data_IF_208322709909
#
_entry.id   IF_208322709909
#
_cell.length_a   1.000
_cell.length_b   1.000
_cell.length_c   1.000
_cell.angle_alpha   90.00
_cell.angle_beta   90.00
_cell.angle_gamma   90.00
#
_symmetry.space_group_name_H-M   'P 1'
#
loop_
_entity.id
_entity.type
_entity.pdbx_description
1 polymer ?
#
# COMPACT_ATOMS: atom_id res chain seq x y z
N UNK A 1 22.43 4.52 -46.84
CA UNK A 1 21.38 4.07 -46.83
C UNK A 1 21.57 3.69 -45.04
N UNK A 2 20.64 4.64 -44.72
CA UNK A 2 20.52 5.03 -43.20
C UNK A 2 19.27 4.11 -42.87
N UNK A 3 20.00 3.12 -41.62
CA UNK A 3 19.37 2.91 -41.27
C UNK A 3 18.27 3.12 -40.13
N UNK A 4 16.98 3.26 -40.59
CA UNK A 4 16.14 4.18 -39.46
C UNK A 4 16.36 3.15 -38.49
N UNK A 5 16.35 4.09 -37.10
CA UNK A 5 15.73 3.20 -35.97
C UNK A 5 14.62 2.96 -35.55
N UNK A 6 14.01 1.66 -35.50
CA UNK A 6 12.80 1.67 -35.40
C UNK A 6 12.76 1.65 -34.22
N UNK A 7 11.77 2.85 -33.70
CA UNK A 7 11.46 3.48 -32.16
C UNK A 7 11.01 2.06 -31.58
N UNK A 8 11.27 2.04 -30.91
CA UNK A 8 10.80 0.62 -29.98
C UNK A 8 9.47 1.42 -29.20
N UNK A 9 8.06 0.53 -29.91
CA UNK A 9 6.96 1.56 -29.31
C UNK A 9 7.10 1.37 -27.67
N UNK A 10 6.68 2.76 -27.14
CA UNK A 10 6.78 2.80 -25.57
C UNK A 10 6.08 1.75 -24.95
N UNK A 11 6.10 0.90 -24.18
CA UNK A 11 5.27 0.13 -23.73
C UNK A 11 4.43 0.93 -22.58
N UNK A 12 2.86 1.00 -23.15
CA UNK A 12 2.06 1.39 -22.65
C UNK A 12 2.12 1.38 -20.65
N UNK A 13 2.30 2.38 -19.80
CA UNK A 13 2.22 2.89 -18.62
C UNK A 13 1.97 1.71 -17.94
N UNK A 14 1.62 0.90 -16.98
CA UNK A 14 1.65 -0.49 -16.28
C UNK A 14 1.12 -1.33 -17.05
N UNK A 15 1.48 -1.92 -18.18
CA UNK A 15 1.68 -3.30 -18.92
C UNK A 15 2.39 -4.47 -18.28
N UNK A 16 3.58 -3.85 -17.61
CA UNK A 16 4.51 -4.77 -16.97
C UNK A 16 3.26 -5.34 -15.74
N UNK A 17 2.78 -4.19 -15.08
CA UNK A 17 1.42 -5.10 -13.72
C UNK A 17 0.44 -5.81 -14.48
N UNK A 18 -0.15 -5.94 -15.59
CA UNK A 18 -0.80 -7.06 -16.24
C UNK A 18 -0.67 -7.94 -16.48
N UNK A 19 0.73 -7.50 -17.50
CA UNK A 19 1.99 -8.38 -17.89
C UNK A 19 2.17 -9.53 -16.61
N UNK A 20 3.03 -9.20 -15.29
CA UNK A 20 2.68 -9.86 -14.20
C UNK A 20 1.33 -10.64 -13.55
N UNK A 21 0.18 -10.30 -13.55
CA UNK A 21 -1.11 -10.44 -13.04
C UNK A 21 -1.28 -11.92 -13.87
N UNK A 22 -1.53 -12.16 -15.13
CA UNK A 22 -1.12 -12.84 -16.35
C UNK A 22 -0.42 -13.80 -16.01
N UNK A 23 0.93 -13.54 -16.17
CA UNK A 23 1.82 -14.86 -15.85
C UNK A 23 1.25 -15.59 -14.38
N UNK A 24 1.15 -14.84 -13.10
CA UNK A 24 0.91 -15.45 -12.30
C UNK A 24 -0.56 -15.97 -12.72
N UNK A 25 -1.43 -16.06 -12.86
CA UNK A 25 -2.65 -16.36 -13.37
C UNK A 25 -2.51 -17.94 -14.45
N UNK A 26 -1.32 -17.64 -15.24
CA UNK A 26 -1.32 -18.56 -16.23
C UNK A 26 -0.44 -20.13 -15.58
N UNK A 27 0.79 -19.47 -13.80
CA UNK A 27 1.31 -20.55 -13.83
C UNK A 27 0.73 -21.09 -12.26
N UNK A 28 -0.21 -20.35 -12.03
CA UNK A 28 -1.26 -21.16 -11.11
C UNK A 28 -2.41 -21.94 -12.21
N UNK A 29 -2.62 -21.36 -13.17
CA UNK A 29 -3.48 -21.86 -13.76
C UNK A 29 -3.19 -23.64 -14.14
N UNK A 30 -1.94 -23.88 -14.98
CA UNK A 30 -0.55 -24.96 -15.33
C UNK A 30 -0.69 -26.17 -14.22
N UNK A 31 -0.26 -25.40 -13.04
CA UNK A 31 -0.12 -26.04 -12.05
C UNK A 31 -1.22 -26.96 -11.33
N UNK A 32 -2.59 -26.35 -11.62
CA UNK A 32 -3.77 -26.77 -11.06
C UNK A 32 -4.10 -27.96 -11.74
N UNK A 33 -4.02 -27.49 -13.27
CA UNK A 33 -4.25 -28.42 -14.49
C UNK A 33 -3.16 -29.31 -14.74
N UNK A 34 -2.03 -29.49 -14.24
CA UNK A 34 -1.20 -30.41 -13.87
C UNK A 34 -1.41 -31.20 -12.55
N UNK A 35 -2.04 -30.82 -11.68
CA UNK A 35 -2.34 -31.57 -10.39
C UNK A 35 -3.58 -32.55 -10.94
N UNK A 36 -4.73 -31.84 -11.91
CA UNK A 36 -5.91 -32.52 -12.14
C UNK A 36 -5.62 -33.67 -13.38
N UNK A 37 -4.14 -33.50 -13.67
CA UNK A 37 -3.88 -34.64 -14.88
C UNK A 37 -3.15 -36.03 -14.56
N UNK A 38 -2.98 -35.79 -12.80
CA UNK A 38 -2.46 -36.96 -12.30
C UNK A 38 -3.50 -37.53 -11.03
N UNK A 39 -4.73 -37.08 -11.59
CA UNK A 39 -5.81 -37.47 -10.92
C UNK A 39 -6.95 -38.44 -12.11
N UNK A 40 -8.24 -38.84 -11.83
CA UNK A 40 -8.72 -39.34 -12.68
C UNK A 40 -9.64 -38.02 -13.32
N UNK A 41 -9.89 -37.40 -14.06
CA UNK A 41 -10.22 -36.37 -14.74
C UNK A 41 -11.83 -36.44 -14.31
N UNK A 42 -12.57 -37.08 -13.97
CA UNK A 42 -14.27 -37.43 -14.02
C UNK A 42 -14.41 -37.39 -12.68
N UNK A 43 -13.27 -37.65 -11.78
CA UNK A 43 -13.82 -37.59 -10.27
C UNK A 43 -13.25 -36.74 -9.86
N UNK A 44 -12.10 -35.66 -10.83
CA UNK A 44 -11.63 -34.08 -10.09
C UNK A 44 -12.58 -33.31 -10.38
N UNK A 45 -13.30 -33.37 -11.74
CA UNK A 45 -14.17 -32.38 -11.77
C UNK A 45 -15.31 -32.31 -11.51
N UNK A 46 -16.04 -33.75 -10.81
CA UNK A 46 -17.13 -34.06 -9.98
C UNK A 46 -16.77 -33.33 -8.73
N UNK A 47 -15.52 -33.52 -7.76
CA UNK A 47 -15.01 -32.57 -6.46
C UNK A 47 -14.70 -31.25 -6.79
N UNK A 48 -14.22 -31.01 -8.09
CA UNK A 48 -14.09 -29.00 -8.33
C UNK A 48 -15.98 -28.41 -8.19
N UNK A 49 -16.90 -29.10 -9.27
CA UNK A 49 -18.41 -28.82 -9.47
C UNK A 49 -18.95 -28.79 -7.62
N UNK A 50 -18.30 -29.59 -6.88
CA UNK A 50 -19.01 -29.80 -5.38
C UNK A 50 -18.08 -28.77 -4.74
N UNK A 51 -17.29 -28.31 -4.75
CA UNK A 51 -16.30 -27.27 -3.98
C UNK A 51 -16.86 -25.80 -4.30
N UNK A 52 -16.99 -25.22 -3.63
CA UNK A 52 -17.35 -23.79 -3.44
C UNK A 52 -15.71 -23.06 -3.85
N UNK A 53 -14.69 -23.17 -2.97
CA UNK A 53 -13.12 -22.97 -3.35
C UNK A 53 -13.15 -23.10 -4.00
N UNK A 54 -12.82 -24.46 -5.03
CA UNK A 54 -12.74 -24.53 -6.22
C UNK A 54 -13.71 -23.32 -7.12
N UNK A 55 -14.48 -23.42 -7.16
CA UNK A 55 -15.18 -22.09 -8.15
C UNK A 55 -14.80 -21.12 -7.84
N UNK A 56 -14.69 -20.53 -7.06
CA UNK A 56 -13.84 -19.18 -6.03
C UNK A 56 -12.47 -18.76 -7.07
N UNK A 57 -11.70 -19.71 -6.67
CA UNK A 57 -10.91 -20.26 -6.99
C UNK A 57 -10.73 -19.87 -8.82
N UNK A 58 -11.49 -20.70 -9.51
CA UNK A 58 -11.47 -21.12 -11.04
C UNK A 58 -12.09 -19.25 -11.56
N UNK A 59 -13.41 -18.56 -11.16
CA UNK A 59 -12.88 -17.11 -11.26
C UNK A 59 -12.05 -16.07 -11.06
N UNK A 60 -10.91 -16.58 -10.21
CA UNK A 60 -10.09 -15.60 -10.19
C UNK A 60 -9.09 -15.88 -11.12
N UNK A 61 -8.70 -17.22 -11.32
CA UNK A 61 -7.66 -17.58 -12.15
C UNK A 61 -8.54 -16.85 -14.04
N UNK A 62 -9.42 -16.88 -14.32
CA UNK A 62 -10.12 -16.67 -14.77
C UNK A 62 -10.01 -14.64 -15.42
N UNK A 63 -9.99 -14.26 -14.17
CA UNK A 63 -10.07 -12.53 -13.55
C UNK A 63 -8.84 -12.04 -13.80
N UNK A 64 -7.86 -12.87 -13.59
CA UNK A 64 -6.39 -13.10 -14.17
C UNK A 64 -5.40 -13.13 -15.05
N UNK A 65 -6.23 -14.13 -15.86
CA UNK A 65 -5.57 -14.04 -17.12
C UNK A 65 -6.51 -13.19 -18.56
N UNK A 66 -7.80 -12.89 -18.21
CA UNK A 66 -8.81 -12.43 -19.09
C UNK A 66 -8.45 -10.86 -18.80
N UNK A 67 -7.37 -10.13 -18.03
CA UNK A 67 -7.45 -8.95 -17.67
C UNK A 67 -7.23 -7.94 -19.31
N UNK A 68 -7.75 -6.79 -19.09
CA UNK A 68 -7.87 -6.33 -20.41
C UNK A 68 -6.41 -5.79 -20.51
N UNK A 69 -6.01 -5.38 -21.32
CA UNK A 69 -4.81 -4.39 -21.90
C UNK A 69 -4.89 -3.23 -21.45
N UNK A 70 -3.57 -3.08 -20.85
CA UNK A 70 -3.26 -1.42 -20.34
C UNK A 70 -2.93 -0.91 -21.73
N UNK A 71 -4.52 0.45 -21.47
CA UNK A 71 -4.74 1.08 -22.48
C UNK A 71 -3.83 2.42 -21.82
N UNK A 72 -2.94 3.57 -22.84
CA UNK A 72 -2.27 4.21 -22.03
C UNK A 72 -3.18 5.67 -22.29
N UNK A 73 -3.68 6.00 -20.80
CA UNK A 73 -4.29 7.28 -20.51
C UNK A 73 -3.44 8.28 -19.80
N UNK A 74 -3.63 9.26 -20.76
CA UNK A 74 -2.44 10.57 -20.08
C UNK A 74 -2.01 10.82 -19.34
N UNK A 75 -3.50 11.03 -18.25
CA UNK A 75 -3.83 11.82 -17.30
C UNK A 75 -3.28 10.14 -16.32
N UNK A 76 -2.97 8.87 -16.37
CA UNK A 76 -3.32 8.07 -15.46
C UNK A 76 -2.33 6.80 -15.71
N UNK A 77 -1.04 7.77 -15.27
CA UNK A 77 0.11 6.36 -15.73
C UNK A 77 0.16 5.15 -15.05
N UNK A 78 -0.26 4.83 -13.90
CA UNK A 78 -0.11 4.21 -12.64
C UNK A 78 -0.94 3.08 -13.22
N UNK A 79 -2.25 3.35 -13.15
CA UNK A 79 -3.54 2.21 -12.94
C UNK A 79 -3.94 1.80 -14.44
N UNK A 80 -3.60 0.96 -14.92
CA UNK A 80 -4.07 0.75 -16.45
C UNK A 80 -5.33 -0.30 -16.37
N UNK A 81 -5.73 -0.42 -14.94
CA UNK A 81 -7.09 -1.90 -14.33
C UNK A 81 -8.37 -0.82 -14.23
N UNK A 82 -9.38 -0.93 -14.80
CA UNK A 82 -10.71 -0.06 -13.52
C UNK A 82 -10.70 -0.03 -12.49
N UNK A 83 -10.82 0.06 -11.54
CA UNK A 83 -10.63 0.22 -9.99
C UNK A 83 -11.64 -0.79 -9.51
N UNK A 84 -12.93 -1.18 -10.16
CA UNK A 84 -13.77 -2.24 -9.17
C UNK A 84 -12.80 -3.69 -9.70
N UNK A 85 -11.93 -3.87 -11.28
CA UNK A 85 -11.52 -4.90 -11.53
C UNK A 85 -10.20 -5.27 -10.66
N UNK A 86 -9.80 -4.21 -10.40
CA UNK A 86 -8.70 -4.64 -9.16
C UNK A 86 -9.18 -4.23 -7.95
N UNK A 87 -9.93 -3.89 -7.03
CA UNK A 87 -10.81 -4.40 -6.09
C UNK A 87 -10.74 -5.94 -6.26
N UNK A 88 -11.88 -6.38 -7.21
CA UNK A 88 -12.32 -7.55 -7.13
C UNK A 88 -11.30 -8.84 -6.96
N UNK A 89 -10.07 -8.36 -8.09
CA UNK A 89 -9.20 -9.32 -8.35
C UNK A 89 -8.40 -9.29 -6.92
N UNK A 90 -8.23 -8.22 -6.32
CA UNK A 90 -7.56 -8.07 -4.61
C UNK A 90 -8.28 -8.58 -4.20
N UNK A 91 -9.59 -8.85 -3.91
CA UNK A 91 -10.65 -9.37 -2.55
C UNK A 91 -10.29 -11.17 -3.36
N UNK A 92 -10.27 -11.72 -4.72
CA UNK A 92 -10.19 -12.90 -4.46
C UNK A 92 -8.79 -13.59 -4.37
N UNK A 93 -8.24 -12.44 -4.41
CA UNK A 93 -6.25 -13.35 -4.19
C UNK A 93 -5.93 -13.41 -2.41
N UNK A 94 -6.68 -12.33 -2.08
CA UNK A 94 -6.69 -12.23 -0.34
C UNK A 94 -7.57 -13.60 0.09
N UNK A 95 -8.76 -13.69 -0.55
CA UNK A 95 -9.39 -15.07 0.14
C UNK A 95 -8.95 -16.07 -0.52
N UNK A 96 -8.03 -16.33 -1.24
CA UNK A 96 -7.24 -17.19 -1.68
C UNK A 96 -6.17 -17.24 -0.77
N UNK A 97 -5.17 -16.55 -0.42
CA UNK A 97 -4.52 -16.13 0.39
C UNK A 97 -4.50 -16.84 1.32
N UNK A 98 -5.84 -16.16 2.14
CA UNK A 98 -6.28 -17.10 3.98
C UNK A 98 -6.54 -18.43 3.82
N UNK A 99 -7.16 -18.42 2.56
CA UNK A 99 -7.30 -20.34 2.44
C UNK A 99 -6.11 -21.23 2.73
N UNK A 100 -5.24 -20.33 1.41
CA UNK A 100 -4.17 -21.28 1.69
C UNK A 100 -3.29 -21.39 2.62
N UNK A 101 -3.64 -20.06 3.78
CA UNK A 101 -2.64 -20.09 4.74
C UNK A 101 -3.10 -20.64 6.06
N UNK A 102 -4.43 -20.91 6.17
CA UNK A 102 -5.61 -21.40 6.96
C UNK A 102 -4.94 -23.19 6.44
N UNK A 103 -4.82 -24.01 5.54
CA UNK A 103 -5.49 -24.90 5.23
C UNK A 103 -3.54 -25.53 5.14
N UNK A 104 -2.78 -24.80 4.97
CA UNK A 104 -1.37 -25.29 5.61
C UNK A 104 -0.91 -25.35 7.16
N UNK A 105 -1.33 -24.04 7.84
CA UNK A 105 -1.54 -24.04 9.47
C UNK A 105 -2.50 -25.31 9.77
N UNK A 106 -3.44 -25.45 9.31
CA UNK A 106 -4.03 -26.47 10.21
C UNK A 106 -3.52 -27.63 10.20
N UNK A 107 -2.95 -27.93 8.89
CA UNK A 107 -2.08 -29.42 8.30
C UNK A 107 -0.75 -29.35 8.95
N UNK A 108 -0.28 -28.36 9.33
CA UNK A 108 1.04 -27.74 9.78
C UNK A 108 0.81 -28.57 11.81
N UNK A 109 -0.44 -28.08 12.27
CA UNK A 109 -0.70 -28.14 13.65
C UNK A 109 -0.95 -29.72 13.90
N UNK A 110 -2.05 -30.02 12.79
CA UNK A 110 -2.39 -32.01 13.03
C UNK A 110 -1.76 -32.58 12.80
N UNK A 111 -0.81 -32.45 11.76
CA UNK A 111 0.46 -33.63 11.28
C UNK A 111 1.68 -33.46 11.79
N UNK A 112 1.99 -32.53 12.56
CA UNK A 112 3.19 -31.79 13.11
C UNK A 112 4.56 -31.20 12.38
N UNK A 113 5.45 -30.54 12.77
CA UNK A 113 6.21 -30.01 11.72
C UNK A 113 7.14 -30.61 10.82
N UNK A 114 7.22 -32.16 11.17
CA UNK A 114 8.19 -32.55 10.64
C UNK A 114 7.93 -33.03 9.37
N UNK A 115 6.03 -33.84 9.54
CA UNK A 115 5.70 -34.21 8.31
C UNK A 115 5.16 -32.92 7.19
N UNK A 116 4.97 -31.92 8.08
CA UNK A 116 4.68 -30.14 6.94
C UNK A 116 5.73 -30.37 6.38
N UNK A 117 6.82 -30.23 6.96
CA UNK A 117 8.27 -30.01 5.82
C UNK A 117 8.78 -30.99 4.81
N UNK A 118 7.96 -31.96 5.08
CA UNK A 118 8.15 -33.78 3.96
C UNK A 118 7.33 -33.23 3.05
N UNK A 119 6.43 -32.61 3.35
CA UNK A 119 4.96 -32.49 2.66
C UNK A 119 5.16 -31.16 1.81
N UNK A 120 6.00 -30.45 2.06
CA UNK A 120 6.90 -28.73 1.14
C UNK A 120 7.48 -29.32 0.53
N UNK A 121 8.78 -30.60 0.92
CA UNK A 121 9.43 -31.20 -0.16
C UNK A 121 8.85 -32.16 -1.18
N UNK A 122 7.86 -32.71 -0.72
CA UNK A 122 7.04 -33.76 -1.89
C UNK A 122 6.15 -32.93 -2.78
N UNK A 123 6.04 -31.89 -2.32
CA UNK A 123 5.08 -31.08 -3.12
C UNK A 123 6.23 -29.88 -3.94
N UNK A 124 7.35 -29.83 -4.05
CA UNK A 124 8.58 -29.48 -5.01
C UNK A 124 8.23 -27.54 -4.52
N UNK A 125 7.75 -27.63 -3.27
CA UNK A 125 7.99 -26.38 -2.46
C UNK A 125 6.30 -25.75 -2.84
N UNK A 126 5.04 -26.21 -3.40
CA UNK A 126 4.28 -25.48 -3.74
C UNK A 126 3.21 -24.99 -2.87
N UNK A 127 3.32 -26.03 -1.41
CA UNK A 127 2.62 -25.28 -0.51
C UNK A 127 3.15 -24.13 0.10
N UNK A 128 4.12 -23.45 -0.28
CA UNK A 128 4.86 -22.02 0.30
C UNK A 128 5.11 -21.34 -1.25
N UNK A 129 5.07 -21.80 -2.71
CA UNK A 129 4.94 -20.99 -3.45
C UNK A 129 3.33 -20.38 -3.86
N UNK A 130 2.21 -20.98 -3.87
CA UNK A 130 0.83 -20.92 -4.04
C UNK A 130 0.39 -19.30 -3.13
N UNK A 131 0.64 -19.58 -1.71
CA UNK A 131 0.15 -18.69 -0.81
C UNK A 131 1.31 -17.35 -1.26
N UNK A 132 2.59 -17.54 -1.62
CA UNK A 132 3.41 -16.34 -2.15
C UNK A 132 2.65 -15.85 -3.14
N UNK A 133 2.15 -16.50 -4.28
CA UNK A 133 1.82 -15.96 -5.57
C UNK A 133 0.37 -15.25 -4.76
N UNK A 134 -0.40 -15.78 -4.45
CA UNK A 134 -1.70 -14.98 -4.07
C UNK A 134 -1.19 -13.79 -3.22
N UNK A 135 -0.03 -13.62 -2.33
CA UNK A 135 0.24 -12.47 -1.40
C UNK A 135 0.38 -11.39 -2.40
N UNK A 136 1.77 -12.12 -3.59
CA UNK A 136 1.87 -10.92 -5.07
C UNK A 136 0.85 -10.12 -5.40
N UNK A 137 -0.19 -11.15 -5.80
CA UNK A 137 -1.51 -10.59 -6.28
C UNK A 137 -1.99 -9.11 -5.63
N UNK A 138 -2.42 -9.41 -4.24
CA UNK A 138 -2.43 -8.76 -3.30
C UNK A 138 -1.60 -7.53 -3.05
N UNK A 139 -0.38 -7.49 -3.08
CA UNK A 139 0.41 -6.34 -3.23
C UNK A 139 0.21 -5.97 -4.05
N UNK A 140 0.36 -6.16 -5.41
CA UNK A 140 0.23 -5.99 -6.83
C UNK A 140 -0.82 -4.77 -6.76
N UNK A 141 -1.81 -5.22 -6.78
CA UNK A 141 -3.19 -5.07 -6.68
C UNK A 141 -3.70 -3.80 -5.76
N UNK A 142 -2.66 -3.67 -4.29
CA UNK A 142 -2.90 -2.66 -3.29
C UNK A 142 -3.67 -1.33 -3.92
N UNK A 143 -3.81 -0.34 -3.46
CA UNK A 143 -3.97 0.84 -3.29
C UNK A 143 -3.00 1.63 -3.55
N UNK A 144 -3.05 2.65 -4.91
CA UNK A 144 -1.76 3.55 -4.65
C UNK A 144 -2.62 5.02 -4.92
N UNK A 145 -1.69 5.89 -5.01
CA UNK A 145 -1.99 7.70 -5.40
C UNK A 145 -1.66 7.35 -6.88
N UNK A 146 -2.69 8.64 -7.70
CA UNK A 146 -2.75 8.58 -9.23
C UNK A 146 -1.06 8.73 -9.71
N UNK A 147 -0.49 9.55 -9.24
CA UNK A 147 0.49 9.54 -9.63
C UNK A 147 1.73 9.83 -8.46
N UNK A 148 3.24 10.06 -9.11
CA UNK A 148 4.37 10.19 -7.62
C UNK A 148 4.37 11.82 -7.08
N UNK A 149 4.57 12.07 -6.05
CA UNK A 149 5.08 13.47 -5.63
C UNK A 149 6.11 13.61 -6.79
N UNK A 150 5.89 14.86 -7.20
CA UNK A 150 7.01 16.01 -8.03
C UNK A 150 6.33 17.43 -7.26
N UNK A 151 7.44 17.59 -6.88
CA UNK A 151 7.48 18.87 -5.77
C UNK A 151 7.62 19.87 -6.76
N UNK A 152 8.34 19.84 -7.75
CA UNK A 152 8.61 21.16 -8.61
C UNK A 152 7.21 21.65 -9.25
N UNK A 153 6.35 20.06 -9.47
CA UNK A 153 4.83 20.64 -10.42
C UNK A 153 4.06 20.36 -9.26
N UNK A 154 4.10 20.49 -7.85
CA UNK A 154 3.47 20.53 -7.12
C UNK A 154 2.45 19.45 -6.84
N UNK A 155 2.66 18.30 -7.58
CA UNK A 155 1.91 17.18 -7.24
C UNK A 155 2.50 16.48 -6.11
N UNK A 156 1.32 15.92 -4.83
CA UNK A 156 1.79 15.22 -3.81
C UNK A 156 1.22 14.17 -3.58
N UNK A 157 2.03 13.02 -3.85
CA UNK A 157 1.15 11.72 -3.31
C UNK A 157 1.75 10.80 -2.38
N UNK A 158 0.34 10.77 -1.43
CA UNK A 158 0.15 10.13 -0.01
C UNK A 158 -0.63 9.30 0.59
N UNK A 159 -0.14 8.13 0.66
CA UNK A 159 -0.51 6.93 0.56
C UNK A 159 -1.29 6.46 -0.46
N UNK A 160 -2.81 6.58 -0.81
CA UNK A 160 -3.94 6.51 -2.07
C UNK A 160 -4.16 7.67 -2.51
N UNK A 161 -3.44 8.81 -1.63
CA UNK A 161 -4.21 10.10 -2.14
C UNK A 161 -3.15 10.60 -3.05
N UNK A 162 -3.69 11.23 -4.17
CA UNK A 162 -2.90 12.27 -4.61
C UNK A 162 -3.61 13.74 -4.62
N UNK A 163 -2.74 15.00 -4.69
CA UNK A 163 -3.30 16.40 -4.93
C UNK A 163 -2.22 17.13 -5.53
N UNK A 164 -2.83 17.59 -6.11
CA UNK A 164 -2.31 18.65 -7.20
C UNK A 164 -2.42 20.17 -6.74
N UNK A 165 -1.91 20.92 -6.85
CA UNK A 165 -1.60 22.57 -6.53
C UNK A 165 -1.57 23.37 -7.58
N UNK A 166 -2.85 23.95 -8.28
CA UNK A 166 -2.20 24.92 -9.20
C UNK A 166 -2.07 26.62 -8.59
N UNK A 167 -0.81 26.83 -8.50
CA UNK A 167 -0.78 28.50 -7.66
C UNK A 167 -1.24 29.68 -8.34
N UNK A 168 -1.53 29.52 -9.59
CA UNK A 168 -1.66 30.71 -10.92
C UNK A 168 -3.97 30.42 -10.19
N UNK A 169 -4.15 29.55 -10.47
CA UNK A 169 -5.82 29.80 -9.83
C UNK A 169 -5.64 29.58 -8.53
N UNK A 170 -5.10 29.12 -7.71
CA UNK A 170 -5.15 28.71 -6.31
C UNK A 170 -6.12 27.57 -5.76
N UNK A 171 -6.10 26.78 -6.81
CA UNK A 171 -6.89 25.82 -6.83
C UNK A 171 -6.34 24.27 -6.40
N UNK A 172 -6.63 24.03 -5.31
CA UNK A 172 -6.06 22.24 -5.36
C UNK A 172 -6.99 21.53 -5.58
N UNK A 173 -6.91 20.27 -6.67
CA UNK A 173 -7.45 19.12 -7.23
C UNK A 173 -7.11 17.71 -5.99
N UNK A 174 -7.80 17.08 -5.32
CA UNK A 174 -7.63 15.86 -4.92
C UNK A 174 -8.10 14.75 -5.38
N UNK A 175 -7.72 13.55 -5.27
CA UNK A 175 -7.93 12.78 -5.78
C UNK A 175 -7.52 11.20 -5.12
N UNK A 176 -8.33 10.63 -5.20
CA UNK A 176 -9.09 9.20 -4.04
C UNK A 176 -8.53 8.19 -5.18
N UNK A 177 -7.33 7.79 -5.40
CA UNK A 177 -6.78 6.67 -6.52
C UNK A 177 -7.30 7.30 -7.86
N UNK A 178 -8.07 6.77 -8.27
CA UNK A 178 -9.02 7.32 -9.58
C UNK A 178 -10.20 8.18 -9.30
N UNK A 179 -10.52 8.43 -8.48
CA UNK A 179 -11.69 9.07 -8.42
C UNK A 179 -11.34 10.35 -7.69
N UNK A 180 -11.79 11.59 -8.65
CA UNK A 180 -11.51 12.92 -8.04
C UNK A 180 -12.74 13.13 -6.77
N UNK A 181 -11.92 13.56 -5.26
CA UNK A 181 -12.59 14.02 -4.36
C UNK A 181 -13.02 15.04 -4.41
N UNK A 182 -12.69 16.17 -5.00
CA UNK A 182 -13.25 17.31 -5.13
C UNK A 182 -12.01 18.28 -5.14
N UNK A 183 -12.29 19.11 -5.81
CA UNK A 183 -11.46 20.65 -6.17
C UNK A 183 -11.97 21.88 -4.98
N UNK A 184 -10.79 22.48 -4.41
CA UNK A 184 -10.94 23.49 -2.98
C UNK A 184 -10.07 24.43 -3.89
N UNK A 185 -10.36 25.95 -2.72
CA UNK A 185 -9.37 26.93 -2.51
C UNK A 185 -8.20 26.67 -1.68
N UNK A 186 -7.04 26.42 -2.15
CA UNK A 186 -5.97 26.28 -1.16
C UNK A 186 -5.78 27.12 0.32
N UNK A 187 -6.41 28.54 -0.15
CA UNK A 187 -6.79 29.19 1.62
C UNK A 187 -7.63 28.40 2.29
N UNK A 188 -8.47 27.72 1.96
CA UNK A 188 -9.58 27.16 2.83
C UNK A 188 -9.12 25.69 3.12
N UNK A 189 -8.18 25.00 2.60
CA UNK A 189 -7.36 23.78 3.42
C UNK A 189 -6.25 24.21 4.57
N UNK A 190 -6.33 23.41 5.16
CA UNK A 190 -5.53 23.33 5.98
C UNK A 190 -5.35 22.03 6.62
N UNK A 191 -3.81 21.71 6.76
CA UNK A 191 -2.89 20.05 7.06
C UNK A 191 -2.78 19.89 8.56
N UNK A 192 -3.56 19.24 9.29
CA UNK A 192 -3.60 18.69 10.62
C UNK A 192 -2.59 17.47 10.85
N UNK A 193 -1.41 17.54 11.06
CA UNK A 193 -1.30 16.05 11.96
C UNK A 193 -1.48 15.58 12.89
N UNK A 194 -1.93 14.94 12.65
CA UNK A 194 -3.23 13.51 13.94
C UNK A 194 -1.25 12.89 14.51
N UNK A 195 -0.94 13.43 15.79
CA UNK A 195 -0.53 12.58 16.25
C UNK A 195 -0.34 11.41 16.93
N UNK A 196 0.43 10.70 16.13
CA UNK A 196 0.98 9.77 17.57
C UNK A 196 2.56 10.59 17.89
N UNK A 197 2.21 10.96 19.02
CA UNK A 197 2.85 12.33 19.03
C UNK A 197 4.92 12.11 19.42
N UNK A 198 5.28 11.54 17.90
CA UNK A 198 6.82 12.26 17.95
C UNK A 198 6.71 12.78 16.67
N UNK A 199 6.09 13.59 15.68
CA UNK A 199 6.10 14.52 14.98
C UNK A 199 7.60 15.54 15.66
N UNK A 200 8.72 15.15 15.42
CA UNK A 200 9.96 15.74 16.00
C UNK A 200 10.04 17.21 16.06
N UNK A 201 9.73 17.35 17.11
CA UNK A 201 10.20 18.92 17.74
C UNK A 201 11.70 19.11 17.06
N UNK A 202 11.34 20.17 16.02
CA UNK A 202 12.53 20.89 15.92
C UNK A 202 13.40 21.35 16.74
N UNK A 203 14.16 21.21 17.61
CA UNK A 203 15.46 21.33 17.97
C UNK A 203 15.21 23.10 18.03
N UNK A 204 14.13 23.85 18.71
CA UNK A 204 14.21 24.89 19.06
C UNK A 204 15.80 25.20 19.38
N UNK A 205 15.93 26.11 18.90
CA UNK A 205 17.90 26.49 19.15
C UNK A 205 17.32 27.62 20.74
N UNK A 206 17.79 26.55 21.72
CA UNK A 206 17.44 27.19 23.04
C UNK A 206 18.83 28.36 23.05
N UNK A 207 17.93 29.36 23.76
CA UNK A 207 18.95 30.58 23.85
C UNK A 207 19.76 30.11 24.55
N UNK A 208 21.32 29.47 24.29
CA UNK A 208 21.77 29.42 25.77
C UNK A 208 22.22 30.51 26.76
N UNK A 209 21.43 30.47 27.57
CA UNK A 209 21.39 31.38 28.95
C UNK A 209 22.79 30.69 29.69
N UNK A 210 23.79 31.32 29.62
CA UNK A 210 24.92 31.47 30.31
C UNK A 210 24.94 31.91 31.63
N UNK A 211 24.62 30.66 32.49
CA UNK A 211 24.61 31.22 34.01
C UNK A 211 25.55 30.89 34.54
N UNK A 212 26.48 31.41 34.77
CA UNK A 212 27.77 31.00 35.55
C UNK A 212 27.00 31.61 37.52
N UNK A 213 27.39 30.81 37.80
CA UNK A 213 27.51 30.49 39.70
C UNK A 213 27.40 29.18 40.28
N UNK A 214 29.01 29.14 39.83
CA UNK A 214 29.67 28.63 41.92
C UNK A 214 28.48 27.76 43.11
N UNK A 215 29.39 27.12 43.69
CA UNK A 215 28.96 26.90 45.60
C UNK A 215 28.21 25.53 44.94
N UNK A 216 28.89 24.70 45.33
CA UNK A 216 29.64 23.80 46.84
C UNK A 216 28.94 22.15 47.07
N UNK A 217 29.62 21.64 47.34
CA UNK A 217 29.18 19.95 47.47
C UNK A 217 28.79 19.18 48.83
N UNK A 218 28.10 18.33 48.43
CA UNK A 218 27.01 17.75 49.47
C UNK A 218 26.39 16.45 49.51
N UNK A 219 27.10 15.46 49.68
CA UNK A 219 26.94 13.82 50.07
C UNK A 219 26.09 12.64 49.25
N UNK A 220 26.65 12.02 49.18
CA UNK A 220 25.74 10.34 49.26
C UNK A 220 25.39 9.67 48.11
N UNK A 221 25.90 9.07 47.22
CA UNK A 221 25.56 7.44 46.93
C UNK A 221 24.13 7.18 47.69
N UNK A 222 23.36 6.79 46.32
CA UNK A 222 22.90 5.14 46.07
C UNK A 222 23.21 4.69 45.22
N UNK A 223 23.92 3.74 45.10
CA UNK A 223 23.69 2.75 43.64
C UNK A 223 22.77 2.24 43.56
N UNK A 224 22.39 1.91 42.24
CA UNK A 224 20.85 1.54 42.42
C UNK A 224 20.62 1.29 40.74
N UNK A 225 20.88 0.49 40.70
CA UNK A 225 21.29 -1.18 39.93
C UNK A 225 19.47 -0.56 39.20
N UNK A 226 19.60 -0.70 37.53
CA UNK A 226 18.20 -0.96 36.86
C UNK A 226 18.26 -0.63 35.62
N UNK A 227 19.10 -0.87 34.93
CA UNK A 227 19.14 -0.88 33.39
C UNK A 227 18.63 -2.22 33.27
N UNK A 228 16.58 -1.97 33.43
CA UNK A 228 16.26 -2.62 32.42
C UNK A 228 16.16 -2.08 31.02
N UNK A 229 16.38 -3.30 30.09
CA UNK A 229 16.25 -2.73 28.95
C UNK A 229 14.32 -2.51 28.46
N UNK A 230 14.54 -1.35 27.99
CA UNK A 230 12.64 -0.43 27.47
C UNK A 230 13.01 -1.99 26.12
N UNK A 231 12.43 -3.26 26.62
CA UNK A 231 12.57 -4.30 25.25
C UNK A 231 10.60 -4.37 25.11
N UNK A 232 9.64 -3.72 25.37
CA UNK A 232 8.53 -3.47 25.68
C UNK A 232 7.47 -2.41 25.18
N UNK A 233 8.12 -1.63 24.01
CA UNK A 233 7.66 -0.70 23.31
C UNK A 233 7.11 -1.41 22.13
N UNK A 234 5.75 -1.31 22.27
CA UNK A 234 4.64 -2.53 21.83
C UNK A 234 5.10 -2.48 20.00
N UNK A 235 5.27 -3.41 19.30
CA UNK A 235 5.24 -3.52 17.75
C UNK A 235 4.21 -2.62 16.70
N UNK A 236 3.23 -2.17 17.49
CA UNK A 236 2.02 -1.19 17.00
C UNK A 236 1.98 -0.02 17.00
N UNK A 237 3.26 0.96 17.19
CA UNK A 237 3.54 1.89 17.17
C UNK A 237 2.47 2.74 16.05
N UNK A 238 1.64 3.57 16.73
CA UNK A 238 0.37 4.20 15.71
C UNK A 238 1.12 5.19 15.04
N UNK A 239 1.20 4.72 13.71
CA UNK A 239 1.82 5.26 12.25
C UNK A 239 1.27 6.53 12.35
N UNK A 240 1.90 7.50 12.35
CA UNK A 240 1.68 8.86 12.10
C UNK A 240 0.27 9.05 11.04
N UNK A 241 -0.25 10.05 10.95
CA UNK A 241 -1.38 10.31 10.12
C UNK A 241 -1.41 11.70 9.82
N UNK A 242 -1.93 11.86 8.66
CA UNK A 242 -1.97 13.46 7.86
C UNK A 242 -3.56 13.64 7.68
N UNK A 243 -4.37 14.49 7.60
CA UNK A 243 -5.43 15.16 7.54
C UNK A 243 -5.41 16.33 7.21
N UNK A 244 -6.23 16.40 5.82
CA UNK A 244 -6.63 17.48 4.87
C UNK A 244 -7.99 17.54 5.46
N UNK A 245 -7.96 19.34 5.96
CA UNK A 245 -8.83 20.03 6.14
C UNK A 245 -9.58 20.89 5.64
N UNK A 246 -11.11 21.04 5.32
CA UNK A 246 -11.45 22.21 4.29
C UNK A 246 -12.40 22.65 5.30
N UNK A 247 -11.69 24.19 5.46
CA UNK A 247 -12.81 25.22 6.02
C UNK A 247 -13.82 25.60 5.21
N UNK A 248 -14.93 25.08 5.57
CA UNK A 248 -16.35 26.02 3.89
C UNK A 248 -16.45 27.24 4.40
N UNK A 249 -16.72 28.12 3.86
CA UNK A 249 -16.76 29.86 3.88
C UNK A 249 -18.52 29.70 4.16
N UNK A 250 -18.94 28.71 3.64
CA UNK A 250 -20.45 29.05 3.77
C UNK A 250 -21.45 28.80 5.08
N UNK A 251 -20.44 28.29 5.95
CA UNK A 251 -21.00 28.23 7.04
C UNK A 251 -19.81 29.02 8.31
N UNK A 252 -20.89 30.41 8.39
CA UNK A 252 -20.47 30.98 9.40
C UNK A 252 -20.32 30.05 11.06
N UNK A 253 -18.89 29.94 10.93
CA UNK A 253 -18.81 29.27 12.52
C UNK A 253 -18.20 27.23 12.11
N UNK A 254 -17.11 27.26 12.16
CA UNK A 254 -16.36 25.56 12.50
C UNK A 254 -16.94 24.70 11.72
N UNK A 255 -17.53 24.47 10.53
CA UNK A 255 -17.63 23.39 10.19
C UNK A 255 -16.35 23.14 8.96
N UNK A 256 -15.46 22.77 9.57
CA UNK A 256 -14.33 21.67 9.19
C UNK A 256 -14.78 20.51 8.74
N UNK A 257 -14.70 20.40 7.89
CA UNK A 257 -14.36 18.92 6.96
C UNK A 257 -12.99 18.08 6.59
N UNK A 258 -13.14 16.97 7.14
CA UNK A 258 -11.66 16.06 6.72
C UNK A 258 -12.40 15.95 5.06
N UNK A 259 -11.06 16.37 4.31
CA UNK A 259 -11.51 15.94 2.95
C UNK A 259 -10.48 14.41 2.57
N UNK A 260 -9.57 14.63 3.15
CA UNK A 260 -8.91 13.08 3.61
C UNK A 260 -8.20 12.77 4.70
N UNK A 261 -8.01 11.82 5.05
CA UNK A 261 -7.33 11.00 5.91
C UNK A 261 -6.58 10.29 5.58
N UNK A 262 -4.58 10.12 6.13
CA UNK A 262 -3.54 9.29 5.16
C UNK A 262 -2.88 9.00 6.38
N UNK A 263 -2.70 7.57 6.39
CA UNK A 263 -1.40 6.89 7.28
C UNK A 263 -0.05 7.35 6.14
N UNK A 264 1.17 7.72 6.81
CA UNK A 264 2.55 7.77 6.40
C UNK A 264 3.43 7.01 6.51
N UNK A 265 3.44 6.11 5.70
CA UNK A 265 3.84 4.63 5.54
C UNK A 265 5.11 4.87 5.02
N UNK A 266 5.69 5.67 4.07
CA UNK A 266 6.82 5.52 3.65
C UNK A 266 7.48 6.98 4.00
N UNK A 267 8.76 7.02 3.84
CA UNK A 267 9.77 8.40 4.16
C UNK A 267 8.60 9.20 2.71
N UNK A 268 8.94 8.52 2.00
CA UNK A 268 8.37 9.37 0.33
C UNK A 268 6.65 10.32 1.36
N UNK A 269 5.86 9.56 1.70
CA UNK A 269 4.86 9.79 1.97
C UNK A 269 5.00 11.25 3.16
N UNK A 270 5.72 10.65 3.88
CA UNK A 270 6.07 12.17 5.27
C UNK A 270 6.82 13.23 4.45
N UNK A 271 7.91 13.21 3.35
CA UNK A 271 8.42 14.24 2.21
C UNK A 271 7.32 14.82 1.51
N UNK A 272 6.34 14.19 0.74
CA UNK A 272 5.38 14.44 0.16
C UNK A 272 4.03 15.74 1.28
N UNK A 273 3.50 14.78 2.41
CA UNK A 273 3.06 15.70 3.24
C UNK A 273 3.93 16.92 3.72
N UNK A 274 4.75 16.90 4.18
CA UNK A 274 5.77 18.41 4.59
C UNK A 274 5.33 19.26 3.38
N UNK A 275 5.63 18.59 1.98
CA UNK A 275 5.94 19.33 0.66
C UNK A 275 4.60 20.35 0.46
N UNK A 276 3.41 19.43 0.39
CA UNK A 276 1.86 20.04 0.79
C UNK A 276 2.01 21.10 1.43
N UNK A 277 1.53 20.82 2.95
CA UNK A 277 1.96 21.66 4.14
C UNK A 277 2.60 23.04 3.80
N UNK A 278 3.64 22.79 3.52
CA UNK A 278 4.62 24.32 2.85
C UNK A 278 4.22 24.97 1.64
N UNK A 279 3.64 24.05 1.16
CA UNK A 279 2.91 24.81 -0.35
C UNK A 279 2.28 25.42 -0.07
N UNK A 280 1.10 25.12 1.00
CA UNK A 280 -0.59 25.38 1.24
C UNK A 280 -0.01 26.60 2.33
N UNK A 281 0.62 26.78 2.95
CA UNK A 281 1.15 28.16 3.75
C UNK A 281 1.61 29.23 2.87
N UNK A 282 2.14 28.93 1.24
CA UNK A 282 2.48 29.83 0.45
C UNK A 282 1.89 30.34 -0.66
N UNK A 283 0.46 30.40 -0.23
CA UNK A 283 -0.37 30.38 -1.31
C UNK A 283 -1.71 31.75 -0.75
#
# INVERSE_FOLDING_TARGET
MARTKETRANAAPGAGMIFALRAIGLVLLARWLFSMAQMDLGASLSAMVSSPWACINLVFLFLLIFLPGARAVAERPLHPLPQWLRQAVRLFAFLGLLFAVWSVGAFAASAGWRRAAQAVAATNGWLLVAPALYAAVVWICRPRALWRTNIAARRFAIGRYAVALDPATRTVIVWAERRKVGQYDARELSVRWALGQDAGAMPTPTPVVAFSAAGEPGSAATLGSGVAPALTRGVFGRRPKIELLWDSPAAAGHNRQTVFRAALTTEGDRVAARALDTSLQQV
#
